data_IF_141390871377
#
_entry.id   IF_141390871377
#
_cell.length_a   1.000
_cell.length_b   1.000
_cell.length_c   1.000
_cell.angle_alpha   90.00
_cell.angle_beta   90.00
_cell.angle_gamma   90.00
#
_symmetry.space_group_name_H-M   'P 1'
#
loop_
_entity.id
_entity.type
_entity.pdbx_description
1 polymer ?
#
# COMPACT_ATOMS: atom_id res chain seq x y z
N UNK A 1 -35.06 4.21 19.96
CA UNK A 1 -34.43 2.95 19.77
C UNK A 1 -33.13 3.77 19.08
N UNK A 2 -32.10 2.87 19.93
CA UNK A 2 -30.27 2.90 19.48
C UNK A 2 -30.16 2.42 18.67
N UNK A 3 -30.03 3.20 17.27
CA UNK A 3 -29.25 2.50 16.07
C UNK A 3 -27.63 2.31 16.35
N UNK A 4 -27.23 1.15 16.90
CA UNK A 4 -26.05 0.48 17.09
C UNK A 4 -25.59 0.45 15.70
N UNK A 5 -25.03 1.75 14.96
CA UNK A 5 -24.19 1.46 13.90
C UNK A 5 -22.87 0.83 14.03
N UNK A 6 -23.01 0.15 13.49
CA UNK A 6 -21.63 -1.01 13.23
C UNK A 6 -20.28 0.21 13.38
N UNK A 7 -19.91 -0.18 14.66
CA UNK A 7 -18.31 0.56 14.96
C UNK A 7 -17.13 -0.15 14.45
N UNK A 8 -16.88 0.56 12.97
CA UNK A 8 -15.99 0.12 12.27
C UNK A 8 -14.81 0.54 12.95
N UNK A 9 -13.78 -0.89 13.36
CA UNK A 9 -12.13 -0.69 13.95
C UNK A 9 -11.57 -0.09 13.23
N UNK A 10 -10.98 1.39 12.66
CA UNK A 10 -10.27 1.57 11.96
C UNK A 10 -8.73 1.89 12.24
N UNK A 11 -8.25 0.95 13.27
CA UNK A 11 -7.20 0.48 13.70
C UNK A 11 -6.70 0.16 12.79
N UNK A 12 -7.22 -1.59 12.12
CA UNK A 12 -6.61 -1.53 10.87
C UNK A 12 -7.94 -1.30 9.49
N UNK A 13 -7.06 -0.67 8.61
CA UNK A 13 -7.35 -0.32 7.65
C UNK A 13 -6.86 -0.85 6.34
N UNK A 14 -7.44 -2.14 5.88
CA UNK A 14 -6.14 -2.81 4.70
C UNK A 14 -6.94 -3.03 3.62
N UNK A 15 -6.72 -2.94 2.59
CA UNK A 15 -6.76 -3.54 1.14
C UNK A 15 -5.85 -3.88 0.25
N UNK A 16 -6.44 -4.38 -0.69
CA UNK A 16 -6.00 -5.19 -1.72
C UNK A 16 -5.45 -4.51 -2.66
N UNK A 17 -4.40 -5.31 -3.23
CA UNK A 17 -3.45 -4.84 -4.70
C UNK A 17 -3.44 -5.92 -5.32
N UNK A 18 -4.19 -5.74 -6.50
CA UNK A 18 -4.07 -7.04 -7.67
C UNK A 18 -3.43 -6.15 -8.75
N UNK A 19 -1.82 -6.40 -8.73
CA UNK A 19 -0.74 -5.74 -10.07
C UNK A 19 -0.54 -6.82 -11.31
N UNK A 20 -1.66 -7.93 -11.63
CA UNK A 20 -1.16 -8.80 -12.74
C UNK A 20 -1.15 -8.43 -13.89
N UNK A 21 -1.93 -7.34 -13.89
CA UNK A 21 -1.91 -6.61 -15.39
C UNK A 21 -0.51 -5.54 -15.16
N UNK A 22 0.11 -4.80 -14.35
CA UNK A 22 1.24 -4.61 -14.49
C UNK A 22 2.98 -5.29 -14.90
N UNK A 23 2.58 -6.42 -14.65
CA UNK A 23 3.97 -7.40 -14.85
C UNK A 23 4.42 -7.21 -13.55
N UNK A 24 5.43 -8.29 -13.34
CA UNK A 24 6.62 -8.38 -12.37
C UNK A 24 6.88 -7.07 -11.54
N UNK A 25 6.98 -7.27 -10.09
CA UNK A 25 7.03 -5.73 -9.40
C UNK A 25 6.99 -6.06 -7.69
N UNK A 26 6.33 -4.79 -7.31
CA UNK A 26 6.33 -4.67 -5.86
C UNK A 26 5.32 -3.29 -5.50
N UNK A 27 4.28 -3.29 -4.78
CA UNK A 27 3.46 -2.38 -4.43
C UNK A 27 4.03 -1.24 -3.75
N UNK A 28 4.18 -0.10 -3.67
CA UNK A 28 4.50 1.09 -2.59
C UNK A 28 3.26 1.91 -2.37
N UNK A 29 3.10 2.00 -0.82
CA UNK A 29 1.68 3.18 -0.72
C UNK A 29 2.29 3.80 0.22
N UNK A 30 1.42 5.12 0.05
CA UNK A 30 2.26 6.00 1.24
C UNK A 30 0.90 6.98 1.92
N UNK A 31 0.74 7.10 3.15
CA UNK A 31 -0.42 7.56 3.80
C UNK A 31 -0.14 8.68 4.13
N UNK A 32 -0.68 9.71 3.88
CA UNK A 32 -0.39 11.29 4.60
C UNK A 32 -1.69 11.71 4.99
N UNK A 33 -1.49 12.21 6.61
CA UNK A 33 -2.83 12.91 7.13
C UNK A 33 -2.53 14.37 6.73
N UNK A 34 -4.13 15.32 6.84
CA UNK A 34 -4.16 16.71 6.46
C UNK A 34 -3.04 17.89 6.86
N UNK A 35 -2.10 17.39 7.84
CA UNK A 35 -0.81 18.01 8.31
C UNK A 35 0.33 17.86 7.64
N UNK A 36 0.41 16.79 7.00
CA UNK A 36 1.07 16.21 6.15
C UNK A 36 1.97 14.94 6.71
N UNK A 37 1.59 14.90 7.95
CA UNK A 37 2.42 13.53 8.99
C UNK A 37 2.07 12.26 8.11
N UNK A 38 2.76 10.92 8.48
CA UNK A 38 2.42 9.92 7.81
C UNK A 38 2.32 8.99 9.09
N UNK A 39 1.06 8.26 7.82
CA UNK A 39 1.00 6.86 8.98
C UNK A 39 1.74 5.45 8.69
N UNK A 40 1.84 4.94 9.57
CA UNK A 40 2.71 3.31 9.44
C UNK A 40 2.01 2.32 8.07
N UNK A 41 2.52 1.84 7.66
CA UNK A 41 1.88 1.28 5.92
C UNK A 41 2.97 -0.15 6.08
N UNK A 42 2.38 -0.88 5.92
CA UNK A 42 2.91 -2.40 5.79
C UNK A 42 2.34 -3.22 4.67
N UNK A 43 3.56 -3.68 4.02
CA UNK A 43 2.98 -4.72 2.59
C UNK A 43 3.07 -5.56 2.71
N UNK A 44 2.30 -6.59 2.07
CA UNK A 44 2.44 -8.17 2.74
C UNK A 44 2.11 -8.27 1.61
N UNK A 45 2.87 -9.32 0.88
CA UNK A 45 2.66 -10.52 -0.18
C UNK A 45 2.00 -11.50 -0.31
N UNK A 46 0.95 -11.77 -0.83
CA UNK A 46 0.01 -12.88 -0.28
C UNK A 46 -0.03 -13.92 -2.03
N UNK A 47 -0.02 -13.54 -2.98
CA UNK A 47 0.41 -14.52 -4.23
C UNK A 47 1.35 -13.32 -5.33
N UNK A 48 2.13 -13.89 -6.42
CA UNK A 48 2.92 -13.47 -7.02
C UNK A 48 2.45 -11.98 -7.31
N UNK A 49 0.91 -11.49 -7.71
CA UNK A 49 0.56 -9.96 -7.87
C UNK A 49 -0.57 -9.79 -7.28
N UNK A 50 -0.53 -10.22 -5.94
CA UNK A 50 -1.52 -9.87 -4.78
C UNK A 50 -0.90 -9.62 -3.62
N UNK A 51 -1.36 -7.77 -3.16
CA UNK A 51 -0.39 -7.67 -2.35
C UNK A 51 -1.31 -7.12 -1.06
N UNK A 52 -1.43 -7.30 -0.05
CA UNK A 52 -1.93 -6.47 1.30
C UNK A 52 -1.71 -5.57 1.57
N UNK A 53 -1.97 -4.13 1.08
CA UNK A 53 -1.88 -2.85 1.87
C UNK A 53 -2.39 -2.89 3.42
N UNK A 54 -1.43 -2.61 4.52
CA UNK A 54 -2.37 -2.33 5.94
C UNK A 54 -1.78 -0.92 5.94
N UNK A 55 -2.61 0.02 6.73
CA UNK A 55 -2.49 1.68 7.16
C UNK A 55 -1.94 1.66 8.42
N UNK A 56 -1.90 1.60 9.58
CA UNK A 56 -2.35 1.90 10.91
C UNK A 56 -2.20 3.41 11.38
N UNK A 57 -2.98 3.62 11.18
CA UNK A 57 -3.34 5.41 11.59
C UNK A 57 -3.07 5.48 13.38
N UNK A 58 -1.99 6.48 13.39
CA UNK A 58 -1.99 7.18 14.76
C UNK A 58 -2.57 7.89 15.28
N UNK A 59 -3.50 8.71 14.48
CA UNK A 59 -4.34 9.48 14.81
C UNK A 59 -5.62 9.24 14.28
N UNK A 60 -6.59 10.33 14.74
CA UNK A 60 -7.91 10.31 13.95
C UNK A 60 -7.77 11.55 12.54
N UNK A 61 -8.50 11.27 11.17
CA UNK A 61 -8.78 11.99 10.28
C UNK A 61 -8.43 11.76 8.84
N UNK A 62 -9.09 12.61 8.18
CA UNK A 62 -8.53 12.02 6.78
C UNK A 62 -7.23 11.48 6.37
N UNK A 63 -6.96 10.96 5.35
CA UNK A 63 -5.88 10.51 4.86
C UNK A 63 -5.58 11.11 3.66
N UNK A 64 -4.54 11.15 2.77
CA UNK A 64 -4.67 10.75 1.25
C UNK A 64 -3.64 9.45 1.05
N UNK A 65 -4.34 8.51 0.29
CA UNK A 65 -3.48 7.32 0.00
C UNK A 65 -2.71 7.12 -1.47
N UNK A 66 -1.72 7.40 -1.58
CA UNK A 66 -0.83 7.11 -2.79
C UNK A 66 0.01 5.85 -3.10
N UNK A 67 -0.81 5.07 -3.99
CA UNK A 67 -0.15 3.97 -4.14
C UNK A 67 0.29 3.68 -5.55
N UNK A 68 1.58 2.88 -5.70
CA UNK A 68 1.95 2.74 -7.23
C UNK A 68 2.53 1.08 -7.01
N UNK A 69 2.48 1.13 -8.28
CA UNK A 69 3.48 0.06 -9.00
C UNK A 69 5.03 -0.01 -9.27
N UNK A 70 6.15 -0.80 -8.76
CA UNK A 70 7.03 -0.42 -8.74
C UNK A 70 7.91 -1.79 -9.58
N UNK A 71 8.26 -1.29 -10.67
CA UNK A 71 8.52 -2.76 -11.66
C UNK A 71 10.15 -3.12 -10.99
N UNK A 72 10.40 -4.38 -11.30
CA UNK A 72 11.86 -4.79 -10.75
C UNK A 72 13.07 -4.36 -11.09
N UNK A 73 14.09 -3.50 -10.38
CA UNK A 73 15.34 -3.19 -10.88
C UNK A 73 15.72 -3.61 -12.31
N UNK A 74 15.73 -2.88 -13.39
CA UNK A 74 16.51 -3.73 -15.34
C UNK A 74 17.73 -4.11 -13.91
N UNK A 75 18.16 -5.59 -14.54
CA UNK A 75 19.50 -6.22 -14.37
C UNK A 75 20.49 -5.59 -15.02
N UNK A 76 21.24 -5.00 -14.39
CA UNK A 76 22.59 -4.33 -14.96
C UNK A 76 23.28 -5.18 -16.51
N UNK A 77 22.64 -4.63 -17.64
CA UNK A 77 23.23 -5.29 -18.93
C UNK A 77 24.69 -5.17 -18.74
N UNK A 78 24.93 -6.60 -18.90
CA UNK A 78 26.71 -6.93 -19.07
C UNK A 78 26.49 -6.13 -20.71
N UNK A 79 27.37 -4.77 -20.20
CA UNK A 79 28.16 -4.30 -21.10
C UNK A 79 29.27 -4.94 -21.94
N UNK A 80 28.88 -6.03 -22.47
CA UNK A 80 30.02 -6.60 -23.70
C UNK A 80 31.02 -5.45 -23.97
N UNK A 81 32.19 -5.15 -23.32
CA UNK A 81 33.58 -4.09 -23.89
C UNK A 81 34.14 -5.17 -25.10
N UNK A 82 34.17 -5.14 -26.17
CA UNK A 82 34.26 -5.26 -27.59
C UNK A 82 35.75 -4.87 -27.35
#
# INVERSE_FOLDING_TARGET
MHSTLPIVDIRNVSFIVNTKKCGKGSVKCKATYSDGNEAVVIHEKLEEYIFRVKIIPTKTGPMHLHVCHVPPAASPSHRYRL
#
